data_IF_802161693562
#
_entry.id   IF_802161693562
#
_cell.length_a   1.000
_cell.length_b   1.000
_cell.length_c   1.000
_cell.angle_alpha   90.00
_cell.angle_beta   90.00
_cell.angle_gamma   90.00
#
_symmetry.space_group_name_H-M   'P 1'
#
loop_
_entity.id
_entity.type
_entity.pdbx_description
1 polymer ?
#
# COMPACT_ATOMS: atom_id res chain seq x y z
N UNK A 1 -5.57 -11.57 -9.36
CA UNK A 1 -6.23 -10.64 -10.19
C UNK A 1 -5.37 -9.37 -10.17
N UNK A 2 -5.08 -9.04 -11.24
CA UNK A 2 -5.00 -7.20 -11.71
C UNK A 2 -5.92 -6.59 -11.48
N UNK A 3 -5.91 -4.85 -10.83
CA UNK A 3 -6.96 -4.55 -10.48
C UNK A 3 -7.44 -3.81 -12.33
N UNK A 4 -8.44 -3.21 -12.60
CA UNK A 4 -8.87 -2.80 -13.75
C UNK A 4 -8.02 -1.50 -14.31
N UNK A 5 -7.75 -0.96 -13.26
CA UNK A 5 -6.87 0.30 -13.41
C UNK A 5 -5.69 -0.13 -14.38
N UNK A 6 -4.69 -0.99 -13.47
CA UNK A 6 -3.58 -1.86 -14.19
C UNK A 6 -3.52 -1.99 -15.02
N UNK A 7 -4.65 -2.48 -16.00
CA UNK A 7 -5.38 -2.75 -17.58
C UNK A 7 -5.35 -1.52 -18.67
N UNK A 8 -5.56 -0.53 -17.78
CA UNK A 8 -5.77 0.92 -18.68
C UNK A 8 -7.01 0.99 -18.97
N UNK A 9 -7.82 0.61 -18.15
CA UNK A 9 -9.70 0.81 -18.22
C UNK A 9 -9.96 1.47 -17.23
N UNK A 10 -10.69 2.31 -17.60
CA UNK A 10 -11.46 2.92 -17.12
C UNK A 10 -12.67 2.76 -15.65
N UNK A 11 -12.23 3.25 -14.35
CA UNK A 11 -13.17 2.60 -13.69
C UNK A 11 -14.46 3.50 -13.80
N UNK A 12 -15.67 3.19 -13.83
CA UNK A 12 -16.80 4.42 -12.96
C UNK A 12 -17.42 3.74 -11.92
N UNK A 13 -18.66 4.46 -11.19
CA UNK A 13 -19.64 3.70 -10.34
C UNK A 13 -18.80 3.00 -9.12
N UNK A 14 -19.59 2.05 -8.85
CA UNK A 14 -19.61 1.53 -7.94
C UNK A 14 -18.35 0.91 -7.96
N UNK A 15 -17.50 0.30 -8.92
CA UNK A 15 -15.82 -0.13 -8.82
C UNK A 15 -14.85 0.94 -8.49
N UNK A 16 -15.23 2.77 -8.86
CA UNK A 16 -14.58 3.37 -8.63
C UNK A 16 -14.53 3.84 -7.26
N UNK A 17 -15.82 3.92 -6.41
CA UNK A 17 -15.93 3.97 -5.57
C UNK A 17 -15.31 3.34 -4.11
N UNK A 18 -15.80 1.54 -4.82
CA UNK A 18 -15.18 0.83 -4.09
C UNK A 18 -13.25 0.84 -3.77
N UNK A 19 -12.65 0.62 -5.39
CA UNK A 19 -11.37 1.29 -5.33
C UNK A 19 -10.88 2.41 -4.21
N UNK A 20 -11.50 3.64 -4.54
CA UNK A 20 -11.45 4.88 -3.71
C UNK A 20 -11.30 3.88 -2.33
N UNK A 21 -12.40 3.61 -1.35
CA UNK A 21 -11.97 3.31 -0.14
C UNK A 21 -11.18 2.24 0.10
N UNK A 22 -10.91 1.18 -0.77
CA UNK A 22 -9.64 0.32 -0.63
C UNK A 22 -8.60 1.11 -0.28
N UNK A 23 -8.00 2.30 -1.36
CA UNK A 23 -7.05 2.61 -0.91
C UNK A 23 -7.25 3.61 0.36
N UNK A 24 -8.08 4.35 0.72
CA UNK A 24 -8.05 5.38 1.73
C UNK A 24 -7.93 4.14 3.43
N UNK A 25 -8.50 3.06 3.05
CA UNK A 25 -8.75 1.77 3.91
C UNK A 25 -7.73 0.42 3.44
N UNK A 26 -6.61 0.75 3.29
CA UNK A 26 -6.22 -0.92 2.39
C UNK A 26 -5.98 -1.61 3.39
N UNK A 27 -6.43 -2.57 2.87
CA UNK A 27 -6.47 -4.34 3.55
C UNK A 27 -5.06 -5.00 3.74
N UNK A 28 -4.75 -5.13 4.91
CA UNK A 28 -2.91 -4.88 5.03
C UNK A 28 -3.59 -6.09 6.04
N UNK A 29 -2.58 -7.19 5.67
CA UNK A 29 -2.02 -8.38 6.53
C UNK A 29 -1.51 -8.06 7.94
N UNK A 30 -1.17 -8.64 8.85
CA UNK A 30 -0.46 -8.49 9.74
C UNK A 30 1.02 -8.49 9.69
N UNK A 31 1.47 -9.57 8.68
CA UNK A 31 2.43 -9.68 8.39
C UNK A 31 2.97 -8.55 7.46
N UNK A 32 2.31 -8.00 6.42
CA UNK A 32 2.85 -7.17 6.44
C UNK A 32 3.11 -5.71 7.07
N UNK A 33 2.05 -5.37 8.20
CA UNK A 33 2.33 -4.31 8.87
C UNK A 33 4.01 -4.75 9.25
N UNK A 34 3.89 -5.76 10.23
CA UNK A 34 5.40 -6.07 10.87
C UNK A 34 6.53 -5.79 10.11
N UNK A 35 6.45 -6.50 8.38
CA UNK A 35 7.73 -5.94 7.36
C UNK A 35 7.88 -4.40 7.19
N UNK A 36 6.83 -3.47 7.58
CA UNK A 36 7.09 -2.44 7.62
C UNK A 36 7.33 -1.37 8.43
N UNK A 37 7.18 -2.54 9.79
CA UNK A 37 8.08 -2.03 10.78
C UNK A 37 9.77 -1.72 10.86
N UNK A 38 9.67 -3.12 10.30
CA UNK A 38 11.21 -3.29 10.36
C UNK A 38 11.76 -2.69 9.22
N UNK A 39 11.28 -2.79 8.17
CA UNK A 39 12.13 -1.64 7.11
C UNK A 39 12.12 -0.41 7.64
N UNK A 40 11.26 0.49 8.44
CA UNK A 40 11.44 1.40 9.48
C UNK A 40 12.73 1.43 10.41
N UNK A 41 13.10 0.40 11.08
CA UNK A 41 14.11 0.07 12.16
C UNK A 41 15.30 -0.03 11.73
N UNK A 42 15.27 -0.90 9.87
CA UNK A 42 16.43 -0.64 9.54
C UNK A 42 16.82 0.61 8.84
N UNK A 43 15.80 1.07 8.18
CA UNK A 43 16.15 3.19 7.80
C UNK A 43 16.72 4.00 8.72
N UNK A 44 15.72 3.77 10.13
CA UNK A 44 16.38 4.61 11.13
C UNK A 44 17.74 4.39 11.52
N UNK A 45 18.31 3.20 11.56
CA UNK A 45 19.41 2.56 12.30
C UNK A 45 20.77 2.96 11.47
N UNK A 46 20.30 2.78 10.23
CA UNK A 46 21.77 2.27 9.05
C UNK A 46 21.68 4.00 8.31
N UNK A 47 20.65 4.52 7.98
CA UNK A 47 20.71 5.91 7.25
C UNK A 47 20.61 6.88 8.49
N UNK A 48 19.53 7.55 9.25
CA UNK A 48 19.83 8.73 10.01
C UNK A 48 20.56 8.51 10.96
N UNK A 49 21.61 7.89 11.11
CA UNK A 49 22.30 7.77 12.09
C UNK A 49 23.67 7.98 11.44
N UNK A 50 23.76 8.20 9.86
CA UNK A 50 24.74 8.27 8.98
C UNK A 50 25.00 9.71 8.65
N UNK A 51 23.71 10.80 9.19
CA UNK A 51 23.68 12.20 8.93
C UNK A 51 23.70 12.57 10.14
#
# INVERSE_FOLDING_TARGET
MAKHIELGLILEGEDAKQLWEDRKHPKVTKEQVEMFKEAREIYSNNFLKML
#
